data_IF_197363552730
#
_entry.id   IF_197363552730
#
_cell.length_a   1.000
_cell.length_b   1.000
_cell.length_c   1.000
_cell.angle_alpha   90.00
_cell.angle_beta   90.00
_cell.angle_gamma   90.00
#
_symmetry.space_group_name_H-M   'P 1'
#
loop_
_entity.id
_entity.type
_entity.pdbx_description
1 polymer ?
#
# COMPACT_ATOMS: atom_id res chain seq x y z
N UNK A 1 12.55 -18.13 -16.57
CA UNK A 1 10.83 -18.83 -16.74
C UNK A 1 10.65 -18.90 -18.27
N UNK A 2 10.02 -19.79 -18.52
CA UNK A 2 9.29 -20.03 -20.06
C UNK A 2 7.96 -19.32 -19.29
N UNK A 3 7.50 -18.55 -20.07
CA UNK A 3 5.81 -17.82 -19.81
C UNK A 3 5.03 -19.27 -20.61
N UNK A 4 4.11 -19.52 -19.05
CA UNK A 4 3.33 -20.43 -19.72
C UNK A 4 2.28 -20.23 -21.30
N UNK A 5 2.68 -21.29 -21.57
CA UNK A 5 1.85 -20.85 -23.12
C UNK A 5 0.32 -20.93 -22.85
N UNK A 6 -0.71 -20.90 -22.21
CA UNK A 6 -1.87 -20.73 -21.67
C UNK A 6 -1.62 -21.35 -20.08
N UNK A 7 -1.89 -19.80 -19.37
CA UNK A 7 -1.69 -20.01 -17.84
C UNK A 7 -3.58 -20.28 -17.43
N UNK A 8 -3.78 -20.97 -16.63
CA UNK A 8 -4.94 -21.21 -15.92
C UNK A 8 -4.84 -19.56 -15.32
N UNK A 9 -5.69 -18.26 -16.20
CA UNK A 9 -6.14 -17.27 -15.53
C UNK A 9 -6.94 -16.92 -15.20
N UNK A 10 -7.29 -16.67 -13.98
CA UNK A 10 -8.46 -16.19 -13.50
C UNK A 10 -8.22 -14.72 -13.65
N UNK A 11 -9.25 -14.12 -14.56
CA UNK A 11 -9.27 -12.43 -14.65
C UNK A 11 -10.57 -12.06 -13.73
N UNK A 12 -10.25 -11.55 -12.42
CA UNK A 12 -10.35 -10.36 -11.87
C UNK A 12 -12.24 -10.40 -12.01
N UNK A 13 -13.59 -10.74 -11.87
CA UNK A 13 -14.94 -10.22 -11.81
C UNK A 13 -14.91 -8.87 -11.68
N UNK A 14 -14.18 -8.25 -11.19
CA UNK A 14 -14.31 -6.65 -10.80
C UNK A 14 -13.31 -6.34 -11.88
N UNK A 15 -12.86 -6.63 -12.80
CA UNK A 15 -11.97 -6.36 -14.09
C UNK A 15 -13.34 -4.83 -15.15
N UNK A 16 -12.66 -3.90 -15.07
CA UNK A 16 -13.79 -2.98 -15.83
C UNK A 16 -13.73 -3.62 -17.13
N UNK A 17 -14.81 -3.13 -17.76
CA UNK A 17 -15.54 -3.62 -19.18
C UNK A 17 -14.86 -2.91 -20.76
N UNK A 18 -14.57 -1.68 -19.76
CA UNK A 18 -13.79 -0.64 -20.83
C UNK A 18 -12.32 -1.49 -21.05
N UNK A 19 -11.92 -1.15 -22.58
CA UNK A 19 -10.27 -1.72 -22.72
C UNK A 19 -9.65 0.15 -22.12
N UNK A 20 -8.55 -0.13 -21.51
CA UNK A 20 -7.49 0.33 -21.74
C UNK A 20 -7.29 1.26 -23.01
N UNK A 21 -6.96 2.38 -22.75
CA UNK A 21 -6.69 3.20 -24.23
C UNK A 21 -5.40 2.75 -24.70
N UNK A 22 -4.59 2.34 -23.71
CA UNK A 22 -2.95 2.15 -24.07
C UNK A 22 -2.74 0.50 -24.53
N UNK A 23 -4.29 0.40 -25.09
CA UNK A 23 -3.75 -1.33 -25.24
C UNK A 23 -3.31 -2.48 -24.35
N UNK A 24 -3.04 -2.53 -23.05
CA UNK A 24 -2.34 -2.92 -22.53
C UNK A 24 -3.35 -3.90 -21.63
N UNK A 25 -4.39 -3.60 -21.90
CA UNK A 25 -5.19 -4.84 -20.39
C UNK A 25 -5.03 -5.99 -20.86
N UNK A 26 -4.31 -6.88 -21.78
CA UNK A 26 -4.09 -8.48 -21.72
C UNK A 26 -2.86 -8.01 -22.32
N UNK A 27 -1.89 -7.13 -22.69
CA UNK A 27 -1.06 -7.42 -23.13
C UNK A 27 0.38 -8.14 -22.05
N UNK A 28 2.09 -7.68 -22.53
CA UNK A 28 2.52 -8.08 -21.15
C UNK A 28 2.80 -6.76 -20.21
N UNK A 29 2.04 -5.23 -20.66
CA UNK A 29 1.94 -4.42 -19.63
C UNK A 29 1.16 -4.73 -18.57
N UNK A 30 -0.14 -5.84 -18.66
CA UNK A 30 -1.06 -6.54 -17.48
C UNK A 30 -0.49 -6.79 -16.38
N UNK A 31 -0.05 -6.69 -15.18
CA UNK A 31 0.28 -7.37 -13.77
C UNK A 31 -0.14 -8.53 -14.08
N UNK A 32 0.47 -9.92 -13.65
CA UNK A 32 0.48 -11.26 -13.31
C UNK A 32 0.85 -11.89 -12.27
N UNK A 33 -0.58 -11.96 -10.98
CA UNK A 33 -0.02 -12.21 -9.27
C UNK A 33 -0.89 -13.93 -9.37
N UNK A 34 -0.06 -14.59 -8.92
CA UNK A 34 -0.51 -15.81 -8.25
C UNK A 34 -1.89 -15.61 -7.29
N UNK A 35 -3.33 -16.25 -7.53
CA UNK A 35 -3.94 -16.10 -5.82
C UNK A 35 -3.45 -16.75 -4.98
N UNK A 36 -3.89 -17.02 -3.80
CA UNK A 36 -4.18 -18.19 -2.71
C UNK A 36 -4.39 -19.34 -3.20
N UNK A 37 -4.97 -19.76 -4.29
CA UNK A 37 -4.64 -21.13 -4.92
C UNK A 37 -3.41 -21.74 -5.91
N UNK A 38 -2.88 -20.31 -6.34
CA UNK A 38 -1.68 -20.69 -7.14
C UNK A 38 -1.95 -20.41 -8.20
N UNK A 39 -3.25 -19.65 -8.37
CA UNK A 39 -3.65 -19.74 -9.76
C UNK A 39 -3.37 -17.87 -10.54
N UNK A 40 -3.47 -17.60 -11.71
CA UNK A 40 -3.29 -16.40 -11.85
C UNK A 40 -4.12 -15.50 -12.45
N UNK A 41 -3.92 -14.34 -12.04
CA UNK A 41 -4.78 -13.23 -11.80
C UNK A 41 -4.11 -11.82 -12.39
N UNK A 42 -4.71 -11.54 -13.56
CA UNK A 42 -4.50 -10.44 -14.68
C UNK A 42 -5.22 -8.91 -13.90
N UNK A 43 -3.97 -8.21 -13.85
CA UNK A 43 -4.63 -6.71 -12.94
C UNK A 43 -4.36 -5.74 -14.39
N UNK A 44 -4.85 -5.33 -14.65
CA UNK A 44 -4.64 -3.69 -15.98
C UNK A 44 -3.26 -3.23 -14.86
N UNK A 45 -2.26 -2.80 -15.99
CA UNK A 45 -1.35 -2.46 -15.63
C UNK A 45 -1.04 -0.61 -15.79
N UNK A 46 -1.77 -0.28 -16.53
CA UNK A 46 -1.72 1.54 -16.57
C UNK A 46 -2.97 1.03 -17.77
N UNK A 47 -3.42 2.55 -17.82
CA UNK A 47 -4.30 2.82 -18.42
C UNK A 47 -4.26 4.09 -19.35
N UNK A 48 -3.46 5.06 -19.02
CA UNK A 48 -2.94 5.72 -19.24
C UNK A 48 -1.16 5.98 -19.45
N UNK A 49 -0.74 7.36 -19.51
CA UNK A 49 0.32 7.30 -19.43
C UNK A 49 0.82 7.39 -18.10
N UNK A 50 1.58 7.01 -17.19
CA UNK A 50 2.13 7.26 -15.64
C UNK A 50 2.05 8.80 -15.15
N UNK A 51 2.37 9.51 -15.81
CA UNK A 51 2.15 10.83 -15.36
C UNK A 51 0.78 11.55 -15.44
N UNK A 52 -0.14 10.99 -16.51
CA UNK A 52 -1.07 11.31 -16.42
C UNK A 52 -1.85 10.89 -15.13
N UNK A 53 -1.86 9.37 -14.37
CA UNK A 53 -2.82 8.73 -14.14
C UNK A 53 -2.04 9.24 -12.29
N UNK A 54 -0.92 9.53 -11.93
CA UNK A 54 -0.57 9.84 -10.73
C UNK A 54 -0.75 11.00 -10.76
N UNK A 55 -1.24 12.33 -12.13
CA UNK A 55 -1.41 13.52 -11.61
C UNK A 55 -2.70 13.65 -11.45
N UNK A 56 -3.61 13.09 -11.94
CA UNK A 56 -5.17 12.49 -11.19
C UNK A 56 -5.60 12.70 -9.77
N UNK A 57 -4.66 11.73 -8.95
CA UNK A 57 -4.90 11.73 -7.46
C UNK A 57 -4.39 12.95 -6.59
N UNK A 58 -3.21 13.97 -7.54
CA UNK A 58 -3.13 15.00 -6.82
C UNK A 58 -3.81 16.35 -7.50
N UNK A 59 -4.42 16.29 -8.55
CA UNK A 59 -4.97 17.51 -9.57
C UNK A 59 -6.63 17.55 -9.47
N UNK A 60 -7.27 16.35 -9.32
CA UNK A 60 -8.50 15.85 -9.53
C UNK A 60 -8.62 14.42 -9.05
N UNK A 61 -9.02 13.44 -9.54
CA UNK A 61 -9.59 12.38 -8.92
C UNK A 61 -9.24 11.07 -9.94
N UNK A 62 -8.35 9.59 -9.20
CA UNK A 62 -8.44 8.81 -9.43
C UNK A 62 -9.08 7.50 -8.92
N UNK A 63 -9.74 6.43 -9.84
CA UNK A 63 -10.16 5.38 -9.04
C UNK A 63 -9.39 3.72 -9.74
N UNK A 64 -8.98 3.49 -8.72
CA UNK A 64 -8.35 1.96 -8.53
C UNK A 64 -9.28 1.02 -8.35
N UNK A 65 -9.13 -0.17 -8.88
CA UNK A 65 -10.10 -1.39 -8.65
C UNK A 65 -10.16 -2.23 -7.46
N UNK A 66 -8.50 -1.21 -6.44
CA UNK A 66 -7.67 -2.32 -5.42
C UNK A 66 -6.92 -3.57 -6.31
N UNK A 67 -6.40 -4.51 -5.18
CA UNK A 67 -6.23 -5.75 -5.67
C UNK A 67 -7.35 -6.81 -5.58
N UNK A 68 -8.73 -6.42 -5.66
CA UNK A 68 -9.22 -7.66 -5.83
C UNK A 68 -8.87 -8.66 -6.86
N UNK A 69 -9.73 -9.71 -6.47
CA UNK A 69 -10.41 -10.22 -4.95
C UNK A 69 -9.25 -9.88 -3.76
N UNK A 70 -9.75 -9.52 -2.97
CA UNK A 70 -8.65 -9.04 -1.61
C UNK A 70 -9.00 -9.98 -0.18
N UNK A 71 -8.05 -10.28 0.44
CA UNK A 71 -8.35 -10.66 1.71
C UNK A 71 -9.51 -9.80 2.61
N UNK A 72 -10.73 -10.07 2.72
CA UNK A 72 -11.66 -9.88 3.59
C UNK A 72 -12.44 -10.73 4.26
N UNK A 73 -12.12 -10.38 5.56
CA UNK A 73 -12.84 -10.97 6.53
C UNK A 73 -14.25 -10.50 6.95
N UNK A 74 -15.37 -11.09 6.83
CA UNK A 74 -16.28 -10.73 7.97
C UNK A 74 -16.27 -11.58 9.32
N UNK A 75 -16.04 -10.71 10.39
CA UNK A 75 -16.15 -11.53 11.75
C UNK A 75 -17.15 -11.03 13.05
N UNK A 76 -18.27 -11.84 13.02
CA UNK A 76 -18.97 -11.87 14.28
C UNK A 76 -18.52 -12.13 15.32
N UNK A 77 -18.53 -11.74 16.70
CA UNK A 77 -18.32 -12.38 18.18
C UNK A 77 -17.51 -10.71 18.68
N UNK A 78 -18.41 -11.14 20.27
CA UNK A 78 -17.66 -9.88 21.10
C UNK A 78 -16.31 -10.50 21.96
N UNK A 79 -15.34 -11.34 21.72
CA UNK A 79 -13.95 -11.64 21.72
C UNK A 79 -13.28 -11.84 20.89
N UNK A 80 -14.19 -11.20 19.48
CA UNK A 80 -12.58 -10.33 18.63
C UNK A 80 -11.52 -10.02 18.80
N UNK A 81 -12.10 -8.75 19.72
CA UNK A 81 -11.70 -7.82 19.61
C UNK A 81 -10.27 -7.85 20.67
N UNK A 82 -10.41 -8.85 21.75
CA UNK A 82 -9.90 -9.62 22.61
C UNK A 82 -8.69 -10.49 22.25
N UNK A 83 -9.01 -11.30 20.80
CA UNK A 83 -8.46 -12.19 20.52
C UNK A 83 -7.12 -11.05 19.42
N UNK A 84 -7.58 -9.88 18.84
CA UNK A 84 -6.55 -9.25 18.13
C UNK A 84 -5.47 -8.65 19.38
N UNK A 85 -6.28 -8.10 20.21
CA UNK A 85 -5.71 -7.94 21.69
C UNK A 85 -4.40 -8.85 21.96
N UNK A 86 -4.55 -10.05 22.29
CA UNK A 86 -3.74 -11.04 22.46
C UNK A 86 -2.55 -11.31 21.10
N UNK A 87 -2.95 -10.59 19.48
CA UNK A 87 -2.44 -11.33 18.99
C UNK A 87 -1.07 -9.95 18.45
N UNK A 88 -1.93 -8.61 18.21
CA UNK A 88 -1.11 -7.49 17.57
C UNK A 88 -0.91 -6.57 18.99
N UNK A 89 0.24 -5.74 18.10
CA UNK A 89 0.74 -4.63 18.84
C UNK A 89 -0.17 -3.54 19.51
N UNK A 90 -1.54 -3.61 18.94
CA UNK A 90 -2.82 -2.63 19.03
C UNK A 90 -3.66 -2.97 20.16
N UNK A 91 -3.84 -1.91 20.86
CA UNK A 91 -5.00 -1.79 21.91
C UNK A 91 -5.99 -1.57 20.93
N UNK A 92 -7.13 -2.17 21.83
CA UNK A 92 -8.96 -1.54 20.99
C UNK A 92 -9.55 -1.52 22.03
N UNK A 93 -9.03 -0.16 22.60
CA UNK A 93 -9.70 0.85 23.86
C UNK A 93 -10.01 2.25 23.41
N UNK A 94 -11.47 2.49 23.23
CA UNK A 94 -11.77 3.34 22.36
C UNK A 94 -11.40 3.33 20.90
N UNK A 95 -12.06 2.27 20.48
CA UNK A 95 -12.74 1.65 19.37
C UNK A 95 -14.36 1.52 18.85
N UNK A 96 -14.98 2.86 18.62
CA UNK A 96 -16.37 3.00 18.09
C UNK A 96 -17.06 1.96 16.68
N UNK A 97 -18.50 2.00 16.76
CA UNK A 97 -18.61 1.35 15.57
C UNK A 97 -18.99 2.37 14.46
N UNK A 98 -18.05 2.32 13.37
CA UNK A 98 -17.92 3.19 12.63
C UNK A 98 -16.22 3.35 11.97
N UNK A 99 -15.79 2.92 13.56
CA UNK A 99 -14.15 3.15 13.08
C UNK A 99 -13.53 2.23 12.25
N UNK A 100 -12.11 2.20 11.61
CA UNK A 100 -11.05 2.04 11.31
C UNK A 100 -10.09 1.90 11.69
N UNK A 101 -9.34 1.09 12.18
CA UNK A 101 -7.60 0.99 12.50
C UNK A 101 -6.80 0.48 11.90
N UNK A 102 -5.47 0.58 11.69
CA UNK A 102 -4.32 0.07 10.92
C UNK A 102 -4.17 -1.05 12.21
N UNK A 103 -3.94 -2.31 12.05
CA UNK A 103 -3.40 -3.38 12.62
C UNK A 103 -2.50 -4.54 12.22
N UNK A 104 -1.63 -4.51 13.12
CA UNK A 104 -0.18 -5.04 13.10
C UNK A 104 0.19 -6.31 13.70
N UNK A 105 0.16 -7.04 12.94
CA UNK A 105 0.94 -8.67 13.66
C UNK A 105 2.65 -8.81 14.00
N UNK A 106 3.36 -9.27 14.58
CA UNK A 106 4.82 -9.44 14.86
C UNK A 106 5.06 -10.49 15.34
N UNK A 107 6.62 -10.82 14.80
CA UNK A 107 7.26 -12.03 15.60
C UNK A 107 7.83 -11.87 16.75
N UNK A 108 7.87 -13.07 17.46
CA UNK A 108 8.14 -12.69 18.93
C UNK A 108 9.83 -11.47 18.87
N UNK A 109 10.42 -11.51 17.65
CA UNK A 109 11.45 -10.03 17.47
C UNK A 109 11.12 -8.94 17.03
N UNK A 110 9.82 -8.36 17.16
CA UNK A 110 9.12 -7.42 16.77
C UNK A 110 8.92 -7.14 15.66
N UNK A 111 9.21 -8.04 14.87
CA UNK A 111 9.09 -7.43 12.86
C UNK A 111 7.89 -7.99 12.80
N UNK A 112 7.41 -6.84 11.89
CA UNK A 112 6.35 -7.35 11.14
C UNK A 112 6.01 -8.44 10.83
N UNK A 113 4.96 -9.33 10.57
CA UNK A 113 4.48 -10.40 9.63
C UNK A 113 3.67 -9.70 8.44
N UNK A 114 2.44 -9.07 8.96
CA UNK A 114 1.37 -8.75 8.38
C UNK A 114 1.05 -6.99 8.75
N UNK A 115 0.27 -6.87 7.99
CA UNK A 115 -0.79 -5.40 8.56
C UNK A 115 -1.72 -5.32 7.73
N UNK A 116 -2.67 -4.94 8.13
CA UNK A 116 -4.03 -4.55 7.52
C UNK A 116 -5.05 -3.64 8.04
N UNK A 117 -6.46 -3.20 7.82
CA UNK A 117 -7.30 -2.81 8.32
C UNK A 117 -8.76 -3.58 9.01
N UNK A 118 -8.49 -2.99 10.25
CA UNK A 118 -10.00 -3.65 11.03
C UNK A 118 -10.90 -2.71 10.90
N UNK A 119 -12.03 -2.43 10.80
CA UNK A 119 -12.96 -1.93 10.79
C UNK A 119 -14.31 -2.27 11.07
N UNK A 120 -14.73 -1.95 12.36
CA UNK A 120 -16.06 -2.15 13.55
C UNK A 120 -17.38 -1.56 12.61
N UNK A 121 -18.34 -2.32 12.28
CA UNK A 121 -19.33 -2.29 11.43
C UNK A 121 -20.49 -2.61 12.62
N UNK A 122 -20.23 -3.17 13.37
CA UNK A 122 -21.50 -3.32 14.55
C UNK A 122 -21.36 -3.00 15.98
N UNK A 123 -22.11 -3.46 17.09
CA UNK A 123 -21.44 -3.84 18.43
C UNK A 123 -20.31 -5.12 18.46
N UNK A 124 -20.55 -5.94 17.52
CA UNK A 124 -19.75 -7.45 17.46
C UNK A 124 -19.90 -7.78 16.20
N UNK A 125 -19.68 -6.92 15.51
CA UNK A 125 -19.14 -7.06 13.70
C UNK A 125 -18.10 -6.51 13.07
N UNK A 126 -17.14 -7.21 12.51
CA UNK A 126 -16.35 -6.35 11.51
C UNK A 126 -15.59 -6.57 10.42
N UNK A 127 -15.02 -5.64 9.58
CA UNK A 127 -14.52 -6.34 8.59
C UNK A 127 -12.89 -5.96 9.08
N UNK A 128 -12.11 -7.44 8.61
CA UNK A 128 -10.62 -7.26 8.30
C UNK A 128 -10.36 -7.12 6.96
N UNK A 129 -9.57 -6.47 6.55
CA UNK A 129 -8.90 -6.05 5.20
C UNK A 129 -7.46 -6.36 5.38
N UNK A 130 -6.90 -7.47 4.89
CA UNK A 130 -5.27 -8.16 4.68
C UNK A 130 -5.01 -8.59 5.75
N UNK A 131 -5.49 -9.05 7.33
CA UNK A 131 -5.38 -9.52 8.57
C UNK A 131 -5.10 -11.18 8.02
N UNK A 132 -4.84 -11.52 9.55
CA UNK A 132 -4.40 -13.01 9.58
C UNK A 132 -5.51 -13.85 9.71
N UNK A 133 -5.96 -14.69 9.16
CA UNK A 133 -7.23 -15.32 8.99
C UNK A 133 -7.95 -15.44 10.57
N UNK A 134 -8.80 -15.39 11.00
CA UNK A 134 -9.20 -15.09 12.38
C UNK A 134 -9.57 -16.51 12.52
N UNK A 135 -9.86 -17.09 12.23
CA UNK A 135 -10.14 -19.18 12.45
C UNK A 135 -8.89 -19.66 12.59
N UNK A 136 -7.56 -19.45 11.53
CA UNK A 136 -6.38 -19.64 11.92
C UNK A 136 -5.53 -19.95 12.97
N UNK A 137 -6.03 -18.05 13.38
CA UNK A 137 -5.77 -17.29 14.16
C UNK A 137 -5.93 -17.63 15.82
N UNK A 138 -7.25 -18.12 15.76
CA UNK A 138 -8.03 -18.98 17.22
C UNK A 138 -7.86 -19.99 17.31
N UNK A 139 -7.48 -20.93 16.29
CA UNK A 139 -7.18 -22.15 16.24
C UNK A 139 -5.29 -22.34 16.43
N UNK A 140 -4.39 -21.87 16.50
CA UNK A 140 -3.22 -21.09 16.91
C UNK A 140 -2.85 -21.08 18.02
N UNK A 141 -4.27 -20.32 18.90
CA UNK A 141 -4.31 -19.91 20.58
C UNK A 141 -5.29 -21.33 21.11
N UNK A 142 -5.30 -22.30 20.24
CA UNK A 142 -5.90 -23.32 21.06
C UNK A 142 -7.98 -23.05 21.26
N UNK A 143 -8.00 -22.31 20.37
CA UNK A 143 -9.48 -22.25 20.39
C UNK A 143 -10.40 -21.42 21.28
N UNK A 144 -9.73 -20.37 22.25
CA UNK A 144 -10.33 -19.69 23.03
C UNK A 144 -11.80 -18.86 23.39
N UNK A 145 -11.97 -18.57 21.89
CA UNK A 145 -12.50 -17.26 21.49
C UNK A 145 -13.63 -17.80 20.47
N UNK A 146 -14.97 -17.24 21.02
CA UNK A 146 -16.51 -17.32 20.33
C UNK A 146 -16.64 -16.28 19.30
N UNK A 147 -15.93 -16.91 18.14
CA UNK A 147 -16.12 -15.78 16.95
C UNK A 147 -16.78 -16.84 15.87
N UNK A 148 -17.80 -15.74 14.54
CA UNK A 148 -17.81 -16.29 13.82
C UNK A 148 -16.97 -15.69 12.61
N UNK A 149 -16.66 -16.44 11.59
CA UNK A 149 -15.43 -15.73 10.84
C UNK A 149 -16.29 -16.41 9.17
N UNK A 150 -16.07 -15.32 8.18
CA UNK A 150 -16.42 -15.67 6.89
C UNK A 150 -15.33 -14.98 6.27
N UNK A 151 -14.38 -15.83 5.25
CA UNK A 151 -13.66 -15.27 4.11
C UNK A 151 -14.80 -14.22 3.16
N UNK A 152 -14.68 -13.49 2.51
CA UNK A 152 -15.21 -12.86 1.72
C UNK A 152 -14.56 -12.57 0.64
N UNK A 153 -13.22 -13.18 0.22
CA UNK A 153 -12.24 -12.82 -0.93
C UNK A 153 -13.03 -12.60 -2.08
N UNK A 154 -14.08 -13.73 -2.84
CA UNK A 154 -14.38 -13.57 -4.23
C UNK A 154 -16.29 -12.88 -3.86
N UNK A 155 -16.47 -12.76 -2.81
CA UNK A 155 -17.71 -12.09 -3.10
C UNK A 155 -18.05 -10.73 -2.47
N UNK A 156 -16.78 -10.37 -2.19
CA UNK A 156 -16.55 -8.77 -1.83
C UNK A 156 -15.64 -7.88 -2.98
N UNK A 157 -15.87 -6.44 -2.93
CA UNK A 157 -15.11 -5.27 -3.54
C UNK A 157 -14.75 -4.44 -2.78
N UNK A 158 -13.54 -3.82 -2.82
CA UNK A 158 -13.04 -2.17 -2.68
C UNK A 158 -12.24 -1.72 -3.74
N UNK A 159 -12.73 -0.54 -3.91
CA UNK A 159 -12.24 0.41 -4.77
C UNK A 159 -12.04 1.62 -4.19
N UNK A 160 -11.20 2.10 -4.78
CA UNK A 160 -10.29 3.34 -4.03
C UNK A 160 -10.45 4.59 -5.10
N UNK A 161 -10.89 5.56 -4.59
CA UNK A 161 -11.27 6.99 -4.86
C UNK A 161 -10.31 7.87 -4.44
N UNK A 162 -9.24 8.21 -5.10
CA UNK A 162 -7.92 9.15 -4.54
C UNK A 162 -8.15 10.29 -5.07
N UNK A 163 -7.79 11.81 -4.15
CA UNK A 163 -7.65 13.34 -4.89
C UNK A 163 -8.38 13.89 -4.57
N UNK A 164 -8.46 15.39 -4.70
CA UNK A 164 -9.21 16.35 -3.98
C UNK A 164 -10.77 16.49 -4.77
N UNK A 165 -10.65 15.83 -5.56
CA UNK A 165 -12.42 15.75 -5.84
C UNK A 165 -12.67 14.57 -5.93
N UNK A 166 -12.21 13.57 -4.95
CA UNK A 166 -13.01 12.80 -4.33
C UNK A 166 -14.44 12.70 -3.43
N UNK A 167 -14.64 13.42 -2.44
CA UNK A 167 -15.50 13.75 -2.09
C UNK A 167 -16.45 14.45 -3.09
N UNK A 168 -16.66 14.83 -3.66
CA UNK A 168 -17.73 15.59 -4.05
C UNK A 168 -18.55 14.17 -5.04
N UNK A 169 -17.38 13.52 -5.67
CA UNK A 169 -17.89 12.21 -6.70
C UNK A 169 -18.21 11.44 -5.64
N UNK A 170 -18.33 10.56 -4.64
CA UNK A 170 -18.96 9.46 -3.80
C UNK A 170 -19.61 9.98 -3.39
N UNK A 171 -19.89 11.90 -2.85
CA UNK A 171 -21.43 11.95 -2.23
C UNK A 171 -22.45 12.25 -3.36
N UNK A 172 -22.36 12.77 -4.56
CA UNK A 172 -22.82 12.42 -5.96
C UNK A 172 -23.57 10.98 -6.42
N UNK A 173 -22.34 10.47 -6.22
CA UNK A 173 -22.62 8.58 -6.70
C UNK A 173 -23.74 8.16 -5.40
N UNK A 174 -23.52 8.71 -4.02
CA UNK A 174 -24.39 7.94 -2.90
C UNK A 174 -25.63 9.11 -2.48
N UNK A 175 -25.39 10.13 -2.87
CA UNK A 175 -26.54 11.07 -2.94
C UNK A 175 -27.05 11.54 -1.25
N UNK A 176 -25.57 11.47 -0.46
CA UNK A 176 -25.40 11.79 0.57
C UNK A 176 -24.14 12.77 1.14
N UNK A 177 -24.34 13.49 1.83
CA UNK A 177 -23.56 14.85 2.43
C UNK A 177 -22.30 13.06 3.19
N UNK A 178 -21.15 13.44 2.96
CA UNK A 178 -19.80 12.93 3.99
C UNK A 178 -18.58 13.48 4.64
N UNK A 179 -19.62 15.18 4.14
CA UNK A 179 -18.55 16.01 4.65
C UNK A 179 -18.27 15.35 6.55
N UNK A 180 -19.16 14.99 7.21
CA UNK A 180 -18.57 14.72 8.63
C UNK A 180 -18.00 13.24 8.80
N UNK A 181 -17.94 13.01 7.80
CA UNK A 181 -16.94 11.60 8.06
C UNK A 181 -15.61 11.90 7.78
N UNK A 182 -15.25 11.48 9.21
CA UNK A 182 -13.97 11.49 9.54
C UNK A 182 -12.40 10.88 9.08
N UNK A 183 -11.51 11.22 8.78
CA UNK A 183 -10.38 10.15 8.20
C UNK A 183 -10.18 8.99 9.75
N UNK A 184 -10.28 7.28 8.61
CA UNK A 184 -10.18 6.41 9.24
C UNK A 184 -11.61 6.05 9.97
N UNK A 185 -13.12 6.63 9.46
CA UNK A 185 -14.66 6.35 10.07
C UNK A 185 -14.98 5.85 8.52
N UNK A 186 -15.71 4.99 8.69
CA UNK A 186 -16.79 4.72 7.84
C UNK A 186 -18.44 4.84 8.21
N UNK A 187 -19.08 4.55 7.13
CA UNK A 187 -20.47 4.72 6.97
C UNK A 187 -21.33 4.04 5.66
N UNK A 188 -22.54 3.52 6.13
CA UNK A 188 -23.14 2.98 5.03
C UNK A 188 -23.93 3.44 3.76
N UNK A 189 -24.09 3.23 3.30
CA UNK A 189 -24.41 3.95 1.95
C UNK A 189 -25.36 3.05 0.69
N UNK A 190 -25.97 4.14 -0.22
CA UNK A 190 -26.16 3.34 -1.56
C UNK A 190 -25.91 3.84 -2.23
N UNK A 191 -25.95 2.90 -3.12
CA UNK A 191 -25.74 3.77 -4.90
C UNK A 191 -26.45 2.45 -5.51
N UNK A 192 -27.44 3.22 -6.37
CA UNK A 192 -28.50 2.51 -6.99
C UNK A 192 -29.39 1.83 -6.11
N UNK A 193 -29.80 1.73 -5.53
CA UNK A 193 -30.10 0.85 -3.96
C UNK A 193 -29.33 -0.61 -4.01
N UNK A 194 -28.17 -0.26 -4.12
CA UNK A 194 -27.08 -1.55 -3.59
C UNK A 194 -26.41 -0.59 -2.27
N UNK A 195 -26.35 -1.65 -1.60
CA UNK A 195 -25.66 -1.51 -0.23
C UNK A 195 -24.10 -1.50 -0.35
N UNK A 196 -23.62 -0.13 -0.13
CA UNK A 196 -21.94 0.05 0.17
C UNK A 196 -21.56 0.45 1.42
N UNK A 197 -20.39 0.37 1.67
CA UNK A 197 -19.52 0.71 2.86
C UNK A 197 -18.54 1.70 2.72
N UNK A 198 -19.21 3.29 3.12
CA UNK A 198 -17.86 4.02 2.35
C UNK A 198 -17.05 4.63 3.53
N UNK A 199 -15.27 3.88 2.93
CA UNK A 199 -14.25 4.33 3.73
C UNK A 199 -12.92 5.43 3.92
N UNK A 200 -13.39 6.39 5.00
CA UNK A 200 -12.73 7.89 4.32
C UNK A 200 -10.93 7.41 4.97
N UNK A 201 -10.32 6.37 3.53
CA UNK A 201 -9.10 6.27 3.81
C UNK A 201 -8.86 6.02 2.57
N UNK A 202 -7.33 6.15 2.11
CA UNK A 202 -6.64 5.69 0.76
C UNK A 202 -5.39 5.58 0.98
N UNK A 203 -4.44 5.35 -0.39
CA UNK A 203 -2.90 4.60 -0.35
C UNK A 203 -2.17 6.41 -0.98
N UNK A 204 -2.51 7.07 -1.20
CA UNK A 204 -1.83 8.19 -2.33
C UNK A 204 -1.57 9.45 -1.01
N UNK A 205 -1.84 9.22 0.41
CA UNK A 205 -1.79 9.90 0.91
C UNK A 205 -2.49 11.39 0.90
N UNK A 206 -3.39 11.63 -0.09
CA UNK A 206 -4.39 12.95 -0.59
C UNK A 206 -5.66 12.33 -0.09
N UNK A 207 -6.61 13.33 -0.23
CA UNK A 207 -7.98 13.14 0.17
C UNK A 207 -8.77 11.80 -0.39
N UNK A 208 -9.02 10.62 0.09
CA UNK A 208 -9.57 9.59 -0.75
C UNK A 208 -10.39 8.79 0.38
N UNK A 209 -11.07 8.22 -0.42
CA UNK A 209 -12.31 7.34 0.05
C UNK A 209 -12.02 5.68 -0.51
N UNK A 210 -12.27 5.09 -0.05
CA UNK A 210 -12.99 3.47 -0.31
C UNK A 210 -14.14 3.05 -0.57
N UNK A 211 -14.76 2.56 -1.60
CA UNK A 211 -15.94 2.07 -1.65
C UNK A 211 -16.09 0.68 -1.49
N UNK A 212 -16.84 0.17 -0.53
CA UNK A 212 -16.96 -1.67 -0.21
C UNK A 212 -18.43 -2.09 -0.51
N UNK A 213 -18.14 -2.95 -1.02
CA UNK A 213 -19.59 -4.05 -1.40
C UNK A 213 -19.38 -5.49 -2.04
N UNK A 214 -21.13 -5.80 -2.29
CA UNK A 214 -20.90 -7.10 -3.14
C UNK A 214 -20.22 -7.20 -4.42
N UNK A 215 -19.22 -8.18 -4.65
CA UNK A 215 -18.35 -8.12 -5.96
C UNK A 215 -19.76 -7.97 -7.09
N UNK A 216 -20.68 -8.52 -6.99
CA UNK A 216 -21.65 -8.72 -7.68
C UNK A 216 -22.23 -7.19 -8.70
N UNK A 217 -21.89 -6.47 -7.39
CA UNK A 217 -22.55 -5.27 -7.88
C UNK A 217 -21.68 -4.36 -8.23
N UNK A 218 -20.42 -4.68 -8.73
CA UNK A 218 -19.21 -4.05 -8.21
C UNK A 218 -18.99 -3.32 -9.70
N UNK A 219 -19.41 -3.99 -11.21
CA UNK A 219 -19.39 -3.63 -12.64
C UNK A 219 -20.17 -2.63 -12.48
N UNK A 220 -21.59 -2.24 -11.98
CA UNK A 220 -22.51 -1.28 -11.99
C UNK A 220 -22.17 -0.06 -11.53
N UNK A 221 -21.04 0.07 -10.29
CA UNK A 221 -20.66 0.71 -9.25
C UNK A 221 -19.74 1.49 -10.17
N UNK A 222 -19.07 0.65 -10.49
CA UNK A 222 -17.70 1.34 -11.59
C UNK A 222 -17.95 2.27 -12.45
N UNK A 223 -18.78 1.61 -13.24
CA UNK A 223 -19.19 2.35 -14.44
C UNK A 223 -19.97 3.75 -13.82
N UNK A 224 -20.65 3.66 -12.86
CA UNK A 224 -21.48 4.58 -12.19
C UNK A 224 -20.49 5.69 -11.63
N UNK A 225 -19.32 5.53 -10.98
CA UNK A 225 -18.16 6.13 -10.62
C UNK A 225 -17.50 6.97 -11.22
N UNK A 226 -17.18 6.38 -13.03
CA UNK A 226 -16.72 6.95 -14.04
C UNK A 226 -17.77 7.79 -14.66
N UNK A 227 -19.15 7.27 -14.88
CA UNK A 227 -19.71 8.68 -15.47
C UNK A 227 -20.56 9.61 -14.83
N UNK A 228 -20.27 9.61 -13.51
CA UNK A 228 -20.57 10.70 -12.12
C UNK A 228 -19.11 11.47 -11.98
N UNK A 229 -18.08 10.67 -12.37
CA UNK A 229 -16.56 11.30 -11.92
C UNK A 229 -16.51 11.69 -12.80
N UNK A 230 -16.95 11.53 -14.57
CA UNK A 230 -16.57 12.20 -15.74
C UNK A 230 -16.35 13.92 -15.42
N UNK A 231 -17.36 14.53 -14.79
CA UNK A 231 -17.58 15.93 -14.96
C UNK A 231 -16.46 16.48 -13.99
N UNK A 232 -16.24 15.87 -12.90
CA UNK A 232 -14.94 15.84 -12.06
C UNK A 232 -13.39 15.60 -12.60
N UNK A 233 -13.71 15.33 -13.68
CA UNK A 233 -12.20 14.79 -14.12
C UNK A 233 -11.32 13.38 -13.92
N UNK A 234 -12.16 12.45 -13.29
CA UNK A 234 -11.73 11.15 -13.08
C UNK A 234 -10.93 10.46 -14.01
N UNK A 235 -9.77 9.49 -13.60
CA UNK A 235 -9.20 8.91 -14.23
C UNK A 235 -8.81 7.55 -13.79
N UNK A 236 -9.07 6.23 -14.69
CA UNK A 236 -8.31 4.94 -13.98
C UNK A 236 -6.91 5.03 -13.69
N UNK A 237 -6.81 4.28 -12.89
CA UNK A 237 -5.38 3.94 -12.26
C UNK A 237 -5.29 2.35 -12.61
N UNK A 238 -4.32 2.12 -13.16
CA UNK A 238 -3.71 0.72 -12.86
C UNK A 238 -2.80 0.49 -12.02
N UNK A 239 -2.23 -0.85 -12.10
CA UNK A 239 -1.52 -1.29 -10.89
C UNK A 239 0.07 -0.64 -10.47
N UNK A 240 0.64 -0.15 -11.84
CA UNK A 240 1.56 0.94 -11.41
C UNK A 240 1.09 2.27 -10.68
N UNK A 241 0.62 2.81 -11.08
CA UNK A 241 -0.14 3.94 -10.74
C UNK A 241 -0.55 3.67 -8.91
N UNK A 242 -1.15 2.44 -8.97
CA UNK A 242 -1.10 2.17 -7.30
C UNK A 242 -0.10 1.87 -6.52
N UNK A 243 0.85 1.49 -7.47
CA UNK A 243 2.09 1.46 -6.72
C UNK A 243 2.64 2.51 -6.20
N UNK A 244 2.71 3.59 -7.03
CA UNK A 244 3.48 4.77 -7.18
C UNK A 244 2.60 5.88 -5.89
N UNK A 245 1.56 5.51 -5.84
CA UNK A 245 0.86 5.52 -4.43
C UNK A 245 1.62 5.44 -3.22
N UNK A 246 1.82 4.29 -2.74
CA UNK A 246 2.49 4.71 -1.40
C UNK A 246 3.56 4.85 -1.18
N UNK A 247 5.09 5.24 -2.15
CA UNK A 247 6.00 5.92 -1.93
C UNK A 247 5.64 7.50 -2.23
N UNK A 248 4.63 8.68 -2.82
CA UNK A 248 4.31 9.72 -2.90
C UNK A 248 3.59 9.59 -1.64
N UNK A 249 2.94 8.61 -1.12
CA UNK A 249 1.59 8.98 0.21
C UNK A 249 2.56 9.02 0.93
N UNK A 250 3.76 8.48 1.36
CA UNK A 250 4.62 7.95 2.19
C UNK A 250 3.96 6.60 3.11
N UNK A 251 3.68 5.69 2.77
CA UNK A 251 2.71 4.45 3.49
C UNK A 251 3.35 3.12 2.80
N UNK A 252 3.78 2.78 3.84
CA UNK A 252 4.86 1.42 3.73
C UNK A 252 3.72 0.50 3.20
N UNK A 253 3.94 -0.60 2.39
CA UNK A 253 3.53 -1.74 1.65
C UNK A 253 4.45 -2.80 2.56
N UNK A 254 4.07 -4.09 2.98
CA UNK A 254 4.51 -5.12 2.99
C UNK A 254 5.06 -5.94 1.43
N UNK A 255 6.05 -6.72 1.34
CA UNK A 255 6.40 -7.07 0.17
C UNK A 255 6.51 -6.25 -1.07
N UNK A 256 6.27 -4.89 -0.85
CA UNK A 256 7.18 -4.17 -1.75
C UNK A 256 8.06 -2.69 -1.16
N UNK A 257 8.12 -2.67 0.46
CA UNK A 257 8.73 -1.96 0.99
C UNK A 257 9.96 -2.70 1.97
N UNK A 258 9.71 -3.69 2.55
CA UNK A 258 10.06 -4.71 3.32
C UNK A 258 9.76 -6.36 3.00
N UNK A 259 10.41 -7.19 3.88
CA UNK A 259 10.73 -8.78 3.93
C UNK A 259 9.62 -9.40 4.78
N UNK A 260 9.00 -9.79 5.01
CA UNK A 260 8.58 -10.82 6.61
C UNK A 260 9.86 -12.15 6.35
N UNK A 261 9.51 -12.56 7.86
CA UNK A 261 10.14 -13.62 8.37
C UNK A 261 9.09 -14.58 8.50
N UNK A 262 8.16 -15.38 7.78
CA UNK A 262 7.43 -15.94 7.32
C UNK A 262 7.41 -17.48 6.70
N UNK A 263 8.09 -18.43 7.71
CA UNK A 263 8.89 -19.54 7.41
C UNK A 263 8.37 -20.31 5.69
N UNK A 264 6.84 -20.28 5.46
CA UNK A 264 6.37 -20.67 4.09
C UNK A 264 7.30 -19.95 3.28
N UNK A 265 7.26 -18.72 3.60
CA UNK A 265 7.60 -17.66 2.30
C UNK A 265 8.76 -17.33 1.81
N UNK A 266 9.34 -17.78 2.87
CA UNK A 266 10.80 -17.54 3.16
C UNK A 266 12.00 -17.51 1.71
N UNK A 267 10.43 -18.50 0.58
CA UNK A 267 11.89 -18.64 -0.49
C UNK A 267 10.98 -18.25 -1.87
N UNK A 268 9.65 -17.23 -1.30
CA UNK A 268 9.11 -16.87 -2.51
C UNK A 268 9.57 -15.16 -2.22
N UNK A 269 9.95 -14.82 -1.58
CA UNK A 269 9.98 -13.42 -1.69
C UNK A 269 11.86 -12.87 -2.00
N UNK A 270 11.60 -12.77 -3.65
CA UNK A 270 13.23 -12.83 -4.15
C UNK A 270 13.89 -11.46 -3.75
N UNK A 271 14.93 -10.97 -2.90
CA UNK A 271 15.49 -9.51 -2.84
C UNK A 271 16.31 -9.57 -3.87
N UNK A 272 16.23 -8.24 -4.43
CA UNK A 272 16.91 -7.40 -5.65
C UNK A 272 17.60 -6.37 -4.91
N UNK A 273 17.97 -5.53 -5.99
CA UNK A 273 18.93 -4.40 -5.41
C UNK A 273 20.30 -5.00 -4.74
N UNK A 274 20.93 -3.74 -4.33
CA UNK A 274 22.69 -3.98 -3.35
C UNK A 274 22.36 -4.08 -2.13
N UNK A 275 21.11 -4.52 -1.52
CA UNK A 275 21.40 -4.69 0.16
C UNK A 275 21.79 -5.94 -0.09
N UNK A 276 22.68 -6.25 1.13
CA UNK A 276 22.93 -7.91 1.31
C UNK A 276 21.61 -8.49 1.60
N UNK A 277 21.67 -9.75 0.86
CA UNK A 277 20.05 -10.77 1.30
C UNK A 277 20.65 -11.24 2.74
N UNK A 278 21.75 -10.81 3.50
CA UNK A 278 21.53 -11.50 5.04
C UNK A 278 21.03 -10.19 5.81
N UNK A 279 21.07 -9.44 4.97
CA UNK A 279 20.73 -8.29 5.99
C UNK A 279 19.78 -8.22 6.45
N UNK A 280 19.28 -7.63 7.83
CA UNK A 280 18.32 -7.72 9.26
C UNK A 280 17.84 -5.88 8.68
N UNK A 281 18.29 -5.26 7.54
CA UNK A 281 17.30 -4.01 7.08
C UNK A 281 16.04 -4.40 6.24
N UNK A 282 16.29 -5.54 5.60
CA UNK A 282 15.05 -6.57 4.99
C UNK A 282 13.29 -6.33 5.57
N UNK A 283 13.99 -6.48 6.81
CA UNK A 283 12.66 -6.74 8.15
C UNK A 283 12.28 -5.70 8.95
N UNK A 284 11.33 -5.15 8.78
CA UNK A 284 10.67 -4.15 9.21
C UNK A 284 9.93 -3.97 10.90
N UNK A 285 10.06 -3.22 11.58
CA UNK A 285 9.11 -3.41 13.10
C UNK A 285 8.60 -2.17 12.86
N UNK A 286 7.56 -1.97 13.31
CA UNK A 286 6.71 -1.24 13.38
C UNK A 286 7.47 0.47 13.51
N UNK A 287 8.90 0.51 14.20
CA UNK A 287 9.56 1.78 14.53
C UNK A 287 10.28 2.06 13.29
N UNK A 288 10.32 1.41 12.42
CA UNK A 288 11.21 1.18 11.31
C UNK A 288 10.09 1.78 10.35
N UNK A 289 9.13 1.57 9.98
CA UNK A 289 7.99 2.11 9.60
C UNK A 289 7.20 3.82 9.73
N UNK A 290 7.84 4.20 10.88
CA UNK A 290 7.35 4.93 11.43
C UNK A 290 6.01 4.87 12.54
N UNK A 291 5.65 3.54 12.21
CA UNK A 291 4.04 2.78 12.85
C UNK A 291 4.46 2.84 14.51
N UNK A 292 5.32 3.49 15.16
CA UNK A 292 6.07 3.26 16.67
C UNK A 292 4.85 3.83 17.59
N UNK A 293 3.85 4.75 17.63
CA UNK A 293 3.15 5.36 18.29
C UNK A 293 1.91 4.83 17.81
N UNK A 294 1.41 3.69 17.12
CA UNK A 294 0.77 2.34 17.00
C UNK A 294 0.88 1.04 17.94
N UNK A 295 1.89 1.00 18.62
CA UNK A 295 2.83 -0.04 19.79
C UNK A 295 2.02 0.29 21.00
N UNK A 296 1.40 -0.84 21.50
CA UNK A 296 0.99 -0.17 23.04
C UNK A 296 1.27 -1.33 23.70
N UNK A 297 2.34 -0.93 24.91
CA UNK A 297 2.54 -1.67 26.30
C UNK A 297 1.70 -2.26 27.50
N UNK A 298 0.24 -2.00 26.98
CA UNK A 298 -0.52 -1.72 27.90
C UNK A 298 -1.21 -3.52 28.40
N UNK A 299 -0.71 -4.44 27.04
CA UNK A 299 -0.82 -5.46 26.96
C UNK A 299 -0.05 -6.80 26.28
N UNK A 300 -0.15 -7.80 26.40
CA UNK A 300 0.68 -9.23 25.88
C UNK A 300 0.24 -9.11 24.40
N UNK A 301 1.06 -9.26 23.99
CA UNK A 301 1.28 -9.75 22.54
C UNK A 301 2.70 -10.36 21.89
N UNK A 302 3.19 -11.09 20.72
CA UNK A 302 4.56 -11.60 20.23
C UNK A 302 5.27 -10.67 19.99
N UNK A 303 6.17 -10.06 20.16
CA UNK A 303 7.81 -9.24 20.05
C UNK A 303 7.77 -8.36 21.47
N UNK A 304 6.50 -8.04 22.12
CA UNK A 304 6.49 -6.99 23.22
C UNK A 304 7.69 -6.63 23.76
N UNK A 305 8.40 -8.07 24.12
CA UNK A 305 10.13 -6.95 24.98
C UNK A 305 11.26 -6.94 24.13
N UNK A 306 10.81 -7.01 22.52
CA UNK A 306 11.36 -6.76 21.55
C UNK A 306 11.29 -5.29 21.50
N UNK A 307 9.82 -5.17 21.33
CA UNK A 307 9.49 -3.86 21.18
C UNK A 307 9.62 -2.69 22.10
N UNK A 308 10.04 -2.99 23.16
CA UNK A 308 9.69 -2.21 24.25
C UNK A 308 11.26 -1.92 24.63
N UNK A 309 12.20 -2.99 24.30
CA UNK A 309 13.68 -2.61 23.96
C UNK A 309 13.90 -1.83 23.14
N UNK A 310 13.57 -1.90 21.87
CA UNK A 310 13.72 -0.82 20.61
C UNK A 310 13.52 0.44 20.78
N UNK A 311 12.00 0.27 21.58
CA UNK A 311 11.45 1.94 22.06
C UNK A 311 12.39 2.66 22.98
N UNK A 312 13.49 1.39 23.46
CA UNK A 312 14.22 2.63 24.77
C UNK A 312 15.84 2.67 24.38
N UNK A 313 15.87 2.67 22.89
CA UNK A 313 17.72 2.38 22.11
C UNK A 313 17.17 3.13 20.97
N UNK A 314 18.46 3.45 20.31
CA UNK A 314 19.10 4.24 19.23
C UNK A 314 18.25 3.01 18.19
N UNK A 315 17.34 3.13 17.38
CA UNK A 315 17.04 2.75 16.25
C UNK A 315 16.57 3.10 14.74
N UNK A 316 16.56 2.33 13.44
CA UNK A 316 16.00 3.03 12.49
C UNK A 316 14.34 3.90 12.56
N UNK A 317 14.25 4.64 11.25
CA UNK A 317 13.22 5.26 11.21
C UNK A 317 12.72 5.44 9.64
N UNK A 318 11.82 5.49 9.41
CA UNK A 318 11.27 5.93 8.04
C UNK A 318 11.44 7.74 7.72
N UNK A 319 12.31 8.11 6.43
CA UNK A 319 12.49 9.09 5.50
C UNK A 319 12.33 8.44 4.52
N UNK A 320 12.02 10.16 3.61
CA UNK A 320 12.27 9.90 1.68
C UNK A 320 13.69 10.44 1.57
N UNK A 321 14.09 9.67 0.44
CA UNK A 321 15.35 9.96 -0.27
C UNK A 321 14.91 10.89 -1.60
N UNK A 322 15.57 11.70 -2.25
CA UNK A 322 15.62 12.43 -3.38
C UNK A 322 16.79 12.35 -4.04
N UNK A 323 16.84 11.71 -4.87
CA UNK A 323 17.69 11.08 -5.83
C UNK A 323 18.64 11.99 -6.79
N UNK A 324 20.20 12.15 -6.95
CA UNK A 324 20.80 12.89 -7.37
C UNK A 324 20.16 12.91 -8.73
N UNK A 325 19.65 14.12 -9.60
CA UNK A 325 19.37 13.72 -11.03
C UNK A 325 20.86 13.59 -11.84
N UNK A 326 22.25 13.89 -11.73
CA UNK A 326 23.27 14.11 -12.19
C UNK A 326 23.43 12.35 -12.20
N UNK A 327 23.62 11.98 -10.52
CA UNK A 327 24.39 10.76 -11.06
C UNK A 327 23.24 9.77 -11.67
N UNK A 328 22.05 9.68 -11.72
CA UNK A 328 20.76 8.98 -12.48
C UNK A 328 21.39 8.96 -13.79
N UNK A 329 21.30 10.46 -14.55
CA UNK A 329 22.24 10.30 -15.54
C UNK A 329 23.09 9.43 -16.05
N UNK A 330 24.10 9.62 -14.70
CA UNK A 330 25.55 8.36 -15.24
C UNK A 330 25.41 6.77 -15.56
N UNK A 331 23.85 6.81 -14.82
CA UNK A 331 23.62 5.47 -14.43
C UNK A 331 23.24 5.06 -16.24
N UNK A 332 21.83 5.75 -16.72
CA UNK A 332 21.17 5.88 -17.99
C UNK A 332 22.49 5.82 -18.97
N UNK A 333 24.09 6.61 -18.64
CA UNK A 333 24.74 6.45 -19.51
C UNK A 333 25.53 5.25 -19.47
N UNK A 334 25.99 4.75 -18.77
CA UNK A 334 26.42 3.47 -18.20
C UNK A 334 25.66 2.28 -18.91
N UNK A 335 24.23 2.13 -18.45
CA UNK A 335 24.04 1.20 -19.43
C UNK A 335 24.01 0.91 -20.76
N UNK A 336 24.41 2.21 -21.32
CA UNK A 336 24.43 2.18 -23.02
C UNK A 336 26.23 1.53 -23.56
N UNK A 337 26.85 1.71 -22.57
CA UNK A 337 28.25 0.90 -22.43
C UNK A 337 28.39 -0.44 -22.75
N UNK A 338 29.01 -1.25 -23.68
CA UNK A 338 28.91 -2.08 -24.26
C UNK A 338 29.75 -3.01 -23.07
N UNK A 339 30.96 -2.45 -22.46
CA UNK A 339 31.73 -3.11 -22.21
C UNK A 339 31.27 -3.26 -20.21
N UNK A 340 30.32 -2.57 -19.88
CA UNK A 340 29.60 -2.85 -18.68
C UNK A 340 28.59 -3.53 -18.91
N UNK A 341 28.26 -4.25 -17.35
CA UNK A 341 27.43 -5.04 -17.22
C UNK A 341 26.50 -3.98 -15.83
N UNK A 342 25.57 -3.18 -16.31
CA UNK A 342 24.88 -2.23 -15.47
C UNK A 342 23.49 -2.70 -15.33
N UNK A 343 22.79 -2.68 -14.45
CA UNK A 343 21.16 -3.01 -13.71
C UNK A 343 20.50 -1.70 -14.12
N UNK A 344 19.27 -1.99 -15.52
CA UNK A 344 18.67 -1.29 -16.06
C UNK A 344 18.01 -0.57 -15.14
N UNK A 345 18.19 1.05 -14.87
CA UNK A 345 17.15 1.80 -14.00
C UNK A 345 15.86 2.13 -14.60
N UNK A 346 14.76 1.65 -14.45
CA UNK A 346 13.99 2.19 -14.89
C UNK A 346 13.19 3.74 -14.50
N UNK A 347 12.92 4.69 -15.23
CA UNK A 347 12.76 6.20 -14.77
C UNK A 347 11.35 6.44 -14.02
N UNK A 348 10.52 5.37 -14.50
CA UNK A 348 9.34 5.57 -13.87
C UNK A 348 9.38 5.08 -12.40
N UNK A 349 9.80 4.14 -12.26
CA UNK A 349 9.72 3.41 -10.89
C UNK A 349 10.51 1.78 -10.44
N UNK A 350 9.91 1.37 -9.57
CA UNK A 350 10.53 -0.12 -9.52
C UNK A 350 9.87 -1.44 -10.40
N UNK A 351 10.50 -1.91 -11.26
CA UNK A 351 9.78 -2.39 -12.07
C UNK A 351 9.41 -4.49 -11.72
N UNK A 352 10.37 -4.76 -10.49
CA UNK A 352 10.48 -6.19 -10.20
C UNK A 352 9.11 -6.24 -9.68
N UNK A 353 8.73 -5.56 -8.90
CA UNK A 353 7.64 -5.69 -7.52
C UNK A 353 6.13 -5.30 -8.52
N UNK A 354 6.36 -4.32 -9.37
CA UNK A 354 5.20 -3.87 -10.13
C UNK A 354 4.31 -5.25 -11.31
N UNK A 355 5.86 -5.67 -11.76
CA UNK A 355 5.36 -7.11 -12.39
C UNK A 355 5.12 -8.28 -12.10
N UNK A 356 5.68 -8.97 -10.55
CA UNK A 356 5.49 -10.21 -10.30
C UNK A 356 4.51 -10.43 -9.10
N UNK A 357 4.92 -9.19 -7.97
CA UNK A 357 4.80 -9.13 -6.47
C UNK A 357 5.89 -10.61 -6.07
N UNK A 358 6.75 -10.72 -6.69
CA UNK A 358 7.45 -11.89 -6.30
C UNK A 358 9.29 -11.55 -5.53
N UNK A 359 9.40 -10.42 -5.99
CA UNK A 359 10.40 -9.72 -5.89
C UNK A 359 10.55 -7.97 -5.28
N UNK A 360 11.10 -7.86 -3.91
CA UNK A 360 10.90 -6.93 -3.19
C UNK A 360 12.59 -6.24 -4.09
N UNK A 361 12.71 -4.79 -4.50
CA UNK A 361 13.59 -3.98 -4.78
C UNK A 361 14.31 -3.47 -3.76
N UNK A 362 15.34 -3.79 -2.94
CA UNK A 362 15.93 -2.73 -1.79
C UNK A 362 17.37 -2.50 -2.23
N UNK A 363 17.95 -0.88 -2.18
CA UNK A 363 19.53 -1.08 -2.45
C UNK A 363 19.72 -0.20 -0.94
N UNK A 364 21.06 -0.87 -1.15
CA UNK A 364 21.52 -0.09 0.49
C UNK A 364 22.18 0.82 0.56
N UNK A 365 21.82 1.72 1.52
CA UNK A 365 22.05 3.13 2.04
C UNK A 365 23.86 3.57 2.58
N UNK A 366 24.10 4.40 2.49
CA UNK A 366 25.83 4.12 2.99
C UNK A 366 26.03 5.81 3.58
N UNK A 367 26.56 5.83 4.43
CA UNK A 367 27.68 7.27 4.81
C UNK A 367 29.21 6.66 4.67
N UNK A 368 29.79 6.82 3.60
CA UNK A 368 31.27 6.43 3.54
C UNK A 368 30.91 5.17 3.51
N UNK A 369 31.69 4.30 3.87
CA UNK A 369 31.47 2.99 4.37
C UNK A 369 30.43 2.08 5.25
N UNK A 370 29.98 3.02 5.99
CA UNK A 370 29.10 2.44 6.99
C UNK A 370 27.61 2.32 6.49
N UNK A 371 27.50 1.10 6.30
CA UNK A 371 25.43 0.54 6.03
C UNK A 371 24.43 1.39 7.12
N UNK A 372 24.08 2.62 6.85
CA UNK A 372 22.96 3.35 7.38
C UNK A 372 21.32 3.04 7.38
N UNK A 373 21.52 2.17 6.29
CA UNK A 373 20.07 2.10 5.77
C UNK A 373 19.52 1.30 4.72
N UNK A 374 18.68 1.10 3.90
CA UNK A 374 17.44 0.42 2.78
C UNK A 374 16.93 1.08 2.08
N UNK A 375 16.50 1.56 1.03
CA UNK A 375 16.06 2.48 0.11
C UNK A 375 15.00 1.12 -0.61
N UNK A 376 13.35 2.15 -0.96
CA UNK A 376 12.62 0.77 -1.76
C UNK A 376 12.24 1.66 -2.45
N UNK A 377 11.54 0.82 -3.33
CA UNK A 377 10.20 1.02 -4.22
C UNK A 377 10.70 2.98 -5.08
N UNK A 378 11.72 3.00 -5.32
CA UNK A 378 12.28 4.07 -6.14
C UNK A 378 11.07 4.48 -7.36
N UNK A 379 10.78 5.93 -7.71
CA UNK A 379 9.97 6.08 -8.60
C UNK A 379 10.41 7.36 -8.80
N UNK A 380 10.28 8.12 -10.32
CA UNK A 380 9.96 9.45 -10.93
C UNK A 380 8.87 10.21 -10.46
N UNK A 381 8.62 10.93 -9.41
CA UNK A 381 7.04 11.83 -9.44
C UNK A 381 6.92 12.83 -10.22
N UNK A 382 5.82 12.33 -10.76
CA UNK A 382 5.30 13.32 -11.95
C UNK A 382 4.65 14.36 -11.11
N UNK A 383 4.50 14.94 -10.40
CA UNK A 383 4.51 16.16 -9.92
C UNK A 383 5.11 17.24 -9.30
N UNK A 384 6.82 16.51 -9.07
CA UNK A 384 7.82 17.35 -8.47
C UNK A 384 9.03 17.21 -9.19
N UNK A 385 8.67 15.97 -10.22
CA UNK A 385 10.05 15.53 -11.26
C UNK A 385 11.18 15.61 -10.63
N UNK A 386 11.19 14.77 -9.34
CA UNK A 386 12.13 14.33 -8.53
C UNK A 386 11.74 12.64 -8.41
N UNK A 387 13.00 12.06 -8.63
CA UNK A 387 12.93 10.36 -8.56
C UNK A 387 13.62 10.50 -6.34
N UNK A 388 12.39 9.83 -6.05
CA UNK A 388 12.56 9.86 -4.68
C UNK A 388 11.82 8.00 -4.49
N UNK A 389 12.55 7.58 -3.21
CA UNK A 389 12.23 6.68 -2.92
C UNK A 389 11.83 6.63 -1.25
N UNK A 390 11.45 5.34 -0.73
CA UNK A 390 11.29 5.05 0.97
C UNK A 390 12.24 4.22 1.67
N UNK A 391 12.77 5.07 2.58
CA UNK A 391 14.06 4.30 2.92
C UNK A 391 13.67 4.39 4.79
N UNK A 392 14.09 3.67 5.21
CA UNK A 392 14.52 3.49 6.50
C UNK A 392 15.82 3.14 7.16
N UNK A 393 16.18 4.45 7.63
CA UNK A 393 17.82 4.70 7.78
C UNK A 393 17.63 4.88 9.45
N UNK A 394 18.68 4.40 10.00
CA UNK A 394 19.71 5.18 10.92
C UNK A 394 19.24 6.42 11.60
N UNK A 395 18.48 6.53 12.74
CA UNK A 395 17.78 7.58 12.86
C UNK A 395 18.67 9.14 12.92
N UNK A 396 20.05 9.21 13.26
CA UNK A 396 20.98 9.94 13.56
C UNK A 396 21.39 10.35 12.13
N UNK A 397 20.79 9.74 11.24
CA UNK A 397 20.84 10.42 9.50
C UNK A 397 19.83 11.20 9.39
N UNK A 398 18.39 10.43 9.64
CA UNK A 398 16.97 10.82 9.55
C UNK A 398 16.83 12.62 10.08
N UNK A 399 17.30 13.42 9.10
CA UNK A 399 17.75 14.91 9.56
C UNK A 399 17.38 15.64 7.67
N UNK A 400 16.24 16.54 8.02
CA UNK A 400 16.39 16.99 6.33
C UNK A 400 17.06 17.74 6.00
N UNK A 401 17.98 17.55 4.83
CA UNK A 401 18.64 17.87 3.89
C UNK A 401 20.01 17.04 4.40
N UNK A 402 20.24 15.49 5.08
CA UNK A 402 21.53 15.27 4.96
C UNK A 402 21.48 14.31 3.85
N UNK A 403 22.81 14.42 3.59
CA UNK A 403 23.60 13.63 2.32
C UNK A 403 23.37 12.43 1.84
N UNK A 404 22.88 11.82 2.12
CA UNK A 404 24.05 10.16 1.52
C UNK A 404 24.18 9.51 0.29
N UNK A 405 24.39 8.05 0.26
CA UNK A 405 25.21 7.48 -0.79
C UNK A 405 24.25 5.95 -1.06
N UNK A 406 23.22 6.00 -2.09
CA UNK A 406 22.91 4.67 -2.55
C UNK A 406 23.36 4.31 -3.27
N UNK A 407 23.18 2.72 -3.03
CA UNK A 407 24.86 1.73 -4.14
C UNK A 407 23.34 1.48 -4.90
N UNK A 408 23.46 1.96 -5.95
CA UNK A 408 22.70 0.82 -7.03
C UNK A 408 23.38 -0.22 -7.55
N UNK A 409 22.51 -1.10 -8.42
CA UNK A 409 22.93 -2.52 -8.64
C UNK A 409 23.07 -3.71 -8.39
N UNK A 410 22.59 -4.59 -8.93
CA UNK A 410 22.58 -5.94 -8.00
C UNK A 410 24.04 -6.45 -7.56
N UNK A 411 24.65 -7.55 -6.89
CA UNK A 411 25.46 -7.86 -6.44
C UNK A 411 26.24 -8.61 -7.34
N UNK A 412 27.22 -8.83 -8.39
CA UNK A 412 28.17 -9.05 -9.65
C UNK A 412 27.66 -7.98 -10.98
N UNK A 413 26.93 -6.93 -10.53
CA UNK A 413 26.87 -6.34 -11.72
C UNK A 413 27.70 -4.96 -11.56
N UNK A 414 28.03 -3.86 -12.71
CA UNK A 414 28.92 -2.64 -12.22
C UNK A 414 28.03 -2.30 -11.60
N UNK A 415 28.16 -2.06 -10.14
CA UNK A 415 27.89 -1.02 -9.23
C UNK A 415 28.31 0.14 -8.94
N UNK A 416 27.06 1.25 -8.74
CA UNK A 416 27.55 2.80 -8.35
C UNK A 416 26.67 3.44 -7.44
N UNK A 417 27.61 3.77 -6.68
CA UNK A 417 27.32 5.14 -5.42
C UNK A 417 26.53 6.38 -6.43
N UNK A 418 25.52 6.59 -5.66
CA UNK A 418 24.39 7.59 -6.13
C UNK A 418 23.97 8.29 -4.75
N UNK A 419 24.47 9.80 -4.90
CA UNK A 419 24.06 10.60 -3.64
C UNK A 419 22.78 10.92 -3.74
N UNK A 420 22.51 10.97 -2.68
CA UNK A 420 20.74 11.42 -1.85
C UNK A 420 20.81 12.45 -1.06
N UNK A 421 19.45 12.55 -1.32
CA UNK A 421 19.55 13.78 0.05
C UNK A 421 18.36 13.20 0.83
N UNK A 422 18.15 12.65 2.08
CA UNK A 422 16.88 12.80 3.34
C UNK A 422 15.81 13.89 3.33
N UNK A 423 14.89 13.85 3.34
CA UNK A 423 13.79 14.14 3.20
C UNK A 423 12.65 13.39 4.26
N UNK A 424 12.21 14.54 5.26
CA UNK A 424 11.22 13.98 6.36
C UNK A 424 9.61 13.41 6.17
N UNK A 425 9.21 12.00 6.58
CA UNK A 425 8.03 11.99 6.15
C UNK A 425 7.01 12.62 6.44
N UNK A 426 6.16 12.81 5.63
CA UNK A 426 5.84 12.86 4.49
C UNK A 426 6.35 13.55 3.64
N UNK A 427 6.60 12.80 2.59
CA UNK A 427 7.26 13.25 1.13
C UNK A 427 6.19 14.71 0.62
N UNK A 428 4.98 14.61 0.21
CA UNK A 428 4.01 15.55 -0.04
C UNK A 428 3.06 15.79 1.40
N UNK A 429 3.50 17.30 2.20
CA UNK A 429 3.26 17.40 3.32
C UNK A 429 1.77 18.11 2.86
N UNK A 430 1.13 18.50 1.97
CA UNK A 430 -0.16 18.95 1.37
C UNK A 430 -1.05 18.56 1.50
N UNK A 431 -2.45 18.62 1.64
CA UNK A 431 -3.74 18.05 1.06
C UNK A 431 -3.35 16.60 1.79
N UNK A 432 -3.18 16.13 2.92
CA UNK A 432 -3.21 14.58 3.48
C UNK A 432 -4.55 14.37 4.13
N UNK A 433 -5.01 13.59 3.58
CA UNK A 433 -6.56 12.95 4.32
C UNK A 433 -6.68 12.62 5.45
N UNK A 434 -5.83 12.95 6.30
CA UNK A 434 -6.06 12.83 7.58
C UNK A 434 -6.25 14.47 8.31
N UNK A 435 -5.92 15.16 7.45
CA UNK A 435 -5.85 16.37 7.95
C UNK A 435 -6.77 18.06 7.05
N UNK A 436 -7.02 16.82 5.79
CA UNK A 436 -7.59 18.00 4.78
C UNK A 436 -8.58 18.27 5.19
N UNK A 437 -8.84 20.15 4.92
CA UNK A 437 -10.07 20.92 5.06
C UNK A 437 -11.83 20.35 4.48
N UNK A 438 -12.12 19.43 4.24
CA UNK A 438 -13.28 19.19 3.72
C UNK A 438 -14.42 19.94 3.45
N UNK A 439 -14.25 21.32 4.30
CA UNK A 439 -15.10 22.25 4.46
C UNK A 439 -14.92 23.40 3.41
N UNK A 440 -13.73 23.24 3.13
CA UNK A 440 -13.49 23.79 1.84
C UNK A 440 -13.86 23.73 0.43
N UNK A 441 -14.71 22.41 0.08
CA UNK A 441 -15.29 22.12 -0.85
C UNK A 441 -16.94 22.12 -0.24
N UNK A 442 -17.79 22.50 -1.71
CA UNK A 442 -19.05 22.96 -1.46
C UNK A 442 -20.11 21.66 -0.93
N UNK A 443 -20.91 21.89 -0.18
CA UNK A 443 -21.88 20.59 0.36
C UNK A 443 -22.50 19.99 -0.92
N UNK A 444 -22.95 18.95 -1.07
CA UNK A 444 -23.60 18.26 -2.42
C UNK A 444 -25.14 18.71 -2.31
N UNK A 445 -25.67 19.07 -3.54
CA UNK A 445 -26.86 19.67 -4.09
C UNK A 445 -27.54 18.61 -4.34
N UNK A 446 -28.42 17.59 -4.40
CA UNK A 446 -29.01 16.59 -5.08
C UNK A 446 -30.13 16.73 -5.65
N UNK A 447 -30.48 16.79 -7.00
CA UNK A 447 -31.63 17.17 -7.62
C UNK A 447 -33.00 16.04 -7.28
N UNK A 448 -34.04 16.75 -7.25
CA UNK A 448 -35.03 15.91 -6.53
C UNK A 448 -35.74 14.84 -7.71
#
# INVERSE_FOLDING_TARGET
MSIPTTPDVKITPLMPKRIPKNKLFVSPESSWTPDSDGKWQLHPFAFDRWDVEEMAYHDTCSLHIGLNPFNVFKVHGSDYLKMLTCATVNTFHNFPVGKARHVIFCDDGGKILLDGILVRTGEEDFLGFNLVDPNFLNMQMGNPFQIECKNLREEYFVFQLCGKRSLEIVEQVCRKDLHDLKFMYSTQAEIDGKEVLILRTGMSGTLAYEIHGNAADAPEIYQKLLDIGAEYGIQESGRLCYVNQHCVGSIFQLAEHFNIRFAPLDDEFILSGSLPRDSELQFHSPYDCGWGNLVKFDHDFPGKAALLAESQRHHNTAVHLIWNKEDILKVQAAVMDPDKRVDYMDMVGDYDFKNNCSTIHMDAVYDGDKLIGASSDRMLSAKTREMISICTIDEDYAVEGTEVEVLWGNPGTYQMRLRATVTLMPYIKENRNNNFDVESIPHPVFDK
#
